data_IF_693300659061
#
_entry.id   IF_693300659061
#
_cell.length_a   1.000
_cell.length_b   1.000
_cell.length_c   1.000
_cell.angle_alpha   90.00
_cell.angle_beta   90.00
_cell.angle_gamma   90.00
#
_symmetry.space_group_name_H-M   'P 1'
#
loop_
_entity.id
_entity.type
_entity.pdbx_description
1 polymer ?
#
# COMPACT_ATOMS: atom_id res chain seq x y z
N UNK A 1 -57.75 59.74 16.37
CA UNK A 1 -56.54 59.30 16.67
C UNK A 1 -56.70 57.70 16.98
N UNK A 2 -55.77 57.48 15.68
CA UNK A 2 -55.51 56.44 15.57
C UNK A 2 -54.10 55.08 15.81
N UNK A 3 -54.34 54.12 16.54
CA UNK A 3 -53.10 53.30 17.23
C UNK A 3 -52.95 52.25 16.69
N UNK A 4 -51.63 52.03 15.50
CA UNK A 4 -51.09 51.29 14.50
C UNK A 4 -50.41 49.76 15.52
N UNK A 5 -51.05 49.31 15.11
CA UNK A 5 -50.51 47.91 15.73
C UNK A 5 -49.58 46.99 14.73
N UNK A 6 -48.10 47.44 15.31
CA UNK A 6 -46.88 47.02 15.06
C UNK A 6 -47.15 45.19 15.11
N UNK A 7 -47.55 44.75 14.25
CA UNK A 7 -46.95 43.11 14.16
C UNK A 7 -45.88 42.91 14.30
N UNK A 8 -45.17 42.04 14.86
CA UNK A 8 -43.65 41.72 14.76
C UNK A 8 -43.75 40.46 14.65
N UNK A 9 -43.76 39.32 13.27
CA UNK A 9 -43.68 38.35 12.64
C UNK A 9 -41.61 37.84 12.86
N UNK A 10 -41.92 37.31 13.89
CA UNK A 10 -40.87 36.28 14.20
C UNK A 10 -40.61 35.16 13.30
N UNK A 11 -39.32 35.34 12.38
CA UNK A 11 -38.95 34.16 11.21
C UNK A 11 -38.09 33.36 11.96
N UNK A 12 -38.94 32.20 12.25
CA UNK A 12 -38.08 31.07 12.62
C UNK A 12 -37.27 30.12 11.86
N UNK A 13 -36.36 30.23 11.40
CA UNK A 13 -35.13 29.93 10.46
C UNK A 13 -35.09 28.47 11.05
N UNK A 14 -35.47 27.29 10.35
CA UNK A 14 -34.75 26.18 11.21
C UNK A 14 -33.64 25.55 10.93
N UNK A 15 -32.76 25.34 12.07
CA UNK A 15 -31.44 25.45 12.43
C UNK A 15 -31.60 23.65 11.71
N UNK A 16 -31.02 23.55 10.13
CA UNK A 16 -30.75 22.16 9.72
C UNK A 16 -29.77 21.63 10.29
N UNK A 17 -29.48 21.20 11.23
CA UNK A 17 -28.52 20.57 12.02
C UNK A 17 -28.22 19.16 10.66
N UNK A 18 -27.47 19.47 9.89
CA UNK A 18 -26.66 18.61 9.24
C UNK A 18 -25.58 17.46 10.19
N UNK A 19 -26.68 16.31 10.28
CA UNK A 19 -25.74 15.13 10.65
C UNK A 19 -24.66 14.24 9.81
N UNK A 20 -23.55 15.51 10.38
CA UNK A 20 -22.57 14.80 9.48
C UNK A 20 -22.01 13.52 9.80
N UNK A 21 -22.32 12.42 9.31
CA UNK A 21 -22.33 11.19 9.64
C UNK A 21 -20.52 10.74 9.76
N UNK A 22 -19.87 10.93 10.45
CA UNK A 22 -18.28 10.84 10.22
C UNK A 22 -18.08 9.75 9.81
N UNK A 23 -18.03 10.17 8.27
CA UNK A 23 -17.16 8.39 7.32
C UNK A 23 -15.97 8.59 7.94
N UNK A 24 -15.87 7.50 8.20
CA UNK A 24 -14.10 6.86 9.18
C UNK A 24 -13.32 7.61 7.51
N UNK A 25 -12.38 8.36 7.86
CA UNK A 25 -10.95 8.59 6.96
C UNK A 25 -10.13 7.77 7.40
N UNK A 26 -9.32 7.53 5.74
CA UNK A 26 -8.40 6.52 5.32
C UNK A 26 -7.04 7.33 5.34
N UNK A 27 -6.26 7.24 6.58
CA UNK A 27 -5.19 8.07 6.56
C UNK A 27 -3.60 6.85 6.51
N UNK A 28 -2.48 7.15 6.67
CA UNK A 28 -1.19 6.76 6.91
C UNK A 28 -1.84 6.64 8.52
N UNK A 29 -2.25 7.37 8.88
CA UNK A 29 -1.96 6.93 10.78
C UNK A 29 -3.17 5.98 11.30
N UNK A 30 -4.21 5.93 10.10
CA UNK A 30 -5.19 4.65 10.64
C UNK A 30 -4.92 3.32 10.17
N UNK A 31 -3.77 3.54 8.57
CA UNK A 31 -3.13 2.51 8.13
C UNK A 31 -2.83 1.58 9.44
N UNK A 32 -1.27 2.61 9.64
CA UNK A 32 -0.62 2.10 10.41
C UNK A 32 -0.98 1.35 11.65
N UNK A 33 -1.80 1.83 12.27
CA UNK A 33 -2.85 1.11 13.73
C UNK A 33 -3.37 0.07 13.26
N UNK A 34 -3.84 -0.18 11.73
CA UNK A 34 -4.38 -1.39 11.46
C UNK A 34 -3.60 -2.57 11.31
N UNK A 35 -2.14 -1.92 10.96
CA UNK A 35 -1.35 -3.28 11.28
C UNK A 35 -1.21 -4.00 12.00
N UNK A 36 -1.67 -3.53 13.35
CA UNK A 36 -0.69 -4.18 14.18
C UNK A 36 -1.70 -4.10 15.06
N UNK A 37 -3.05 -3.92 14.94
CA UNK A 37 -4.60 -4.36 15.44
C UNK A 37 -4.96 -5.66 15.30
N UNK A 38 -5.05 -6.32 16.46
CA UNK A 38 -5.47 -8.33 16.13
C UNK A 38 -6.76 -7.58 15.63
N UNK A 39 -7.63 -6.99 16.21
CA UNK A 39 -9.32 -6.87 16.76
C UNK A 39 -9.57 -6.30 15.12
N UNK A 40 -8.42 -5.56 14.20
CA UNK A 40 -9.22 -5.01 12.55
C UNK A 40 -9.08 -6.32 12.05
N UNK A 41 -7.19 -7.21 11.81
CA UNK A 41 -7.53 -8.68 11.07
C UNK A 41 -8.43 -9.27 11.47
N UNK A 42 -9.17 -9.31 12.32
CA UNK A 42 -10.24 -10.55 13.10
C UNK A 42 -11.44 -10.25 12.77
N UNK A 43 -11.75 -8.96 11.97
CA UNK A 43 -13.15 -8.44 11.61
C UNK A 43 -13.42 -7.93 10.02
N UNK A 44 -14.63 -7.62 9.40
CA UNK A 44 -14.41 -7.01 8.34
C UNK A 44 -14.35 -5.62 8.51
N UNK A 45 -12.93 -5.24 7.50
CA UNK A 45 -12.94 -3.97 7.34
C UNK A 45 -14.16 -2.95 7.79
N UNK A 46 -13.92 -1.74 8.65
CA UNK A 46 -14.71 -0.52 8.67
C UNK A 46 -15.55 0.35 7.12
N UNK A 47 -14.13 0.29 6.44
CA UNK A 47 -13.94 0.82 5.18
C UNK A 47 -13.72 -0.64 3.77
N UNK A 48 -14.83 -1.20 3.19
CA UNK A 48 -14.90 -1.66 2.26
C UNK A 48 -13.62 -1.70 1.16
N UNK A 49 -12.71 -2.61 0.67
CA UNK A 49 -11.99 -2.29 -0.37
C UNK A 49 -11.88 -3.78 -0.89
N UNK A 50 -10.72 -3.25 -2.07
CA UNK A 50 -10.35 -4.65 -2.99
C UNK A 50 -8.93 -4.62 -3.50
N UNK A 51 -8.16 -5.82 -2.72
CA UNK A 51 -6.83 -6.16 -2.79
C UNK A 51 -6.64 -6.66 -4.49
N UNK A 52 -5.62 -5.64 -4.95
CA UNK A 52 -5.19 -5.57 -6.29
C UNK A 52 -3.83 -5.65 -6.19
N UNK A 53 -3.25 -5.95 -8.07
CA UNK A 53 -1.87 -6.02 -8.02
C UNK A 53 -1.29 -5.48 -9.07
N UNK A 54 0.07 -4.74 -9.02
CA UNK A 54 0.75 -4.27 -10.66
C UNK A 54 2.02 -4.73 -10.46
N UNK A 55 2.49 -5.53 -11.23
CA UNK A 55 3.57 -5.67 -11.37
C UNK A 55 4.27 -6.07 -12.62
N UNK A 56 5.63 -6.35 -13.01
CA UNK A 56 6.64 -6.25 -14.27
C UNK A 56 6.21 -7.34 -14.77
N UNK A 57 5.80 -8.25 -15.14
CA UNK A 57 5.05 -9.09 -15.49
C UNK A 57 5.26 -9.32 -17.44
N UNK A 58 5.22 -10.41 -18.00
CA UNK A 58 5.32 -9.86 -19.24
C UNK A 58 4.64 -9.63 -19.89
N UNK A 59 3.83 -8.86 -20.57
CA UNK A 59 2.59 -8.15 -20.81
C UNK A 59 2.33 -9.04 -22.10
N UNK A 60 3.31 -9.86 -22.92
CA UNK A 60 2.91 -10.88 -23.95
C UNK A 60 2.47 -12.25 -23.42
N UNK A 61 2.31 -12.22 -22.43
CA UNK A 61 1.79 -13.48 -21.73
C UNK A 61 0.31 -13.34 -21.50
N UNK A 62 -0.56 -13.20 -22.47
CA UNK A 62 -2.12 -13.06 -22.52
C UNK A 62 -3.05 -14.24 -22.39
N UNK A 63 -2.63 -15.41 -22.39
CA UNK A 63 -3.83 -16.38 -22.14
C UNK A 63 -3.13 -17.89 -22.14
N UNK A 64 -3.27 -18.79 -21.50
CA UNK A 64 -2.78 -20.21 -21.94
C UNK A 64 -3.00 -20.79 -22.57
N UNK A 65 -3.87 -20.40 -23.49
CA UNK A 65 -4.17 -20.53 -25.05
C UNK A 65 -4.05 -20.35 -26.04
N UNK A 66 -2.95 -18.94 -25.75
CA UNK A 66 -2.47 -17.84 -26.91
C UNK A 66 -0.95 -18.28 -27.07
N UNK A 67 -0.52 -18.55 -28.70
CA UNK A 67 1.19 -18.06 -28.38
C UNK A 67 1.48 -17.03 -27.77
N UNK A 68 2.97 -17.74 -27.19
CA UNK A 68 3.47 -16.32 -25.94
C UNK A 68 3.27 -16.36 -24.65
N UNK A 69 2.16 -17.24 -24.24
CA UNK A 69 2.04 -17.54 -22.81
C UNK A 69 2.94 -17.55 -21.96
N UNK A 70 4.28 -18.43 -22.57
CA UNK A 70 5.28 -18.21 -21.38
C UNK A 70 6.19 -17.13 -21.52
N UNK A 71 6.05 -16.46 -22.43
CA UNK A 71 6.57 -15.19 -22.41
C UNK A 71 7.63 -14.69 -21.15
N UNK A 72 8.94 -14.61 -21.50
CA UNK A 72 9.66 -14.70 -19.72
C UNK A 72 10.53 -13.29 -19.99
N UNK A 73 9.82 -12.00 -20.39
CA UNK A 73 10.35 -10.97 -20.53
C UNK A 73 10.01 -9.92 -19.43
N UNK A 74 10.04 -10.77 -17.88
CA UNK A 74 9.28 -10.33 -17.06
C UNK A 74 10.65 -9.26 -16.41
N UNK A 75 10.25 -7.67 -15.97
CA UNK A 75 11.52 -6.97 -15.34
C UNK A 75 11.03 -6.13 -16.12
N UNK A 76 11.03 -5.99 -17.41
CA UNK A 76 10.72 -4.58 -18.90
C UNK A 76 9.39 -4.23 -18.53
N UNK A 77 8.14 -5.00 -18.01
CA UNK A 77 6.78 -4.92 -18.15
C UNK A 77 6.28 -4.13 -17.52
N UNK A 78 5.61 -2.87 -18.07
CA UNK A 78 5.46 -1.49 -17.34
C UNK A 78 4.16 -1.33 -17.84
N UNK A 79 3.35 -0.08 -17.34
CA UNK A 79 2.21 0.41 -18.23
C UNK A 79 1.88 0.64 -19.06
N UNK A 80 2.81 1.57 -19.29
CA UNK A 80 3.27 2.45 -20.86
C UNK A 80 4.75 3.40 -20.52
N UNK A 81 5.00 3.99 -21.88
CA UNK A 81 6.08 5.13 -21.13
C UNK A 81 5.27 6.21 -21.19
N UNK A 82 5.76 7.66 -20.25
CA UNK A 82 5.80 8.58 -20.49
C UNK A 82 6.92 9.81 -20.60
N UNK A 83 6.63 11.24 -20.88
CA UNK A 83 7.34 12.06 -21.26
C UNK A 83 7.05 13.22 -20.49
N UNK A 84 7.92 13.57 -19.65
CA UNK A 84 7.15 14.20 -18.47
C UNK A 84 8.77 15.43 -18.11
N UNK A 85 8.36 16.47 -18.59
CA UNK A 85 9.70 17.57 -18.99
C UNK A 85 10.75 17.28 -19.45
N UNK A 86 10.68 16.64 -20.38
CA UNK A 86 11.82 15.96 -21.41
C UNK A 86 12.36 14.96 -21.02
N UNK A 87 12.07 14.14 -19.89
CA UNK A 87 12.65 13.12 -19.08
C UNK A 87 11.61 11.83 -20.23
N UNK A 88 11.93 10.49 -19.85
CA UNK A 88 11.76 9.29 -20.43
C UNK A 88 11.46 8.64 -19.11
N UNK A 89 10.28 8.44 -18.92
CA UNK A 89 9.71 7.71 -17.10
C UNK A 89 9.00 6.35 -18.11
N UNK A 90 9.50 5.00 -17.34
CA UNK A 90 8.19 3.91 -17.45
C UNK A 90 7.41 4.11 -16.41
N UNK A 91 6.17 4.05 -16.88
CA UNK A 91 5.32 4.14 -16.15
C UNK A 91 4.90 2.84 -14.96
N UNK A 92 5.38 2.26 -13.90
CA UNK A 92 5.15 1.58 -12.81
C UNK A 92 3.87 0.86 -12.58
N UNK A 93 2.87 1.80 -12.24
CA UNK A 93 2.01 1.94 -11.66
C UNK A 93 1.23 3.15 -12.16
N UNK A 94 0.13 3.05 -12.27
CA UNK A 94 -1.39 4.44 -12.75
C UNK A 94 -2.43 4.18 -12.26
N UNK A 95 -2.95 4.33 -11.25
CA UNK A 95 -4.33 4.15 -10.61
C UNK A 95 -4.94 5.32 -10.31
N UNK A 96 -6.22 5.19 -10.40
CA UNK A 96 -7.13 6.39 -9.53
C UNK A 96 -7.78 5.57 -8.60
N UNK A 97 -7.71 7.11 -7.63
CA UNK A 97 -8.25 6.64 -6.05
C UNK A 97 -9.82 6.60 -5.79
N UNK A 98 -10.20 6.87 -4.64
CA UNK A 98 -9.31 6.72 -3.39
C UNK A 98 -8.74 5.19 -3.48
N UNK A 99 -7.37 5.37 -2.75
CA UNK A 99 -6.72 4.05 -2.74
C UNK A 99 -5.79 4.15 -1.65
N UNK A 100 -5.22 2.99 -1.61
CA UNK A 100 -3.81 3.04 -0.68
C UNK A 100 -3.16 1.71 -1.12
N UNK A 101 -1.67 1.95 -1.34
CA UNK A 101 -0.80 1.20 -1.71
C UNK A 101 -0.25 0.49 -0.52
N UNK A 102 -0.18 -1.06 -0.14
CA UNK A 102 0.58 -1.68 0.63
C UNK A 102 1.38 -2.54 1.00
N UNK A 103 1.95 -2.35 -0.42
CA UNK A 103 3.14 -3.83 -0.45
C UNK A 103 3.52 -3.11 -1.58
N UNK A 104 5.30 -2.81 -1.66
CA UNK A 104 5.79 -2.64 -2.82
C UNK A 104 7.44 -3.52 -2.27
N UNK A 105 7.18 -4.60 -3.77
CA UNK A 105 8.45 -5.58 -3.66
C UNK A 105 8.92 -5.20 -5.11
N UNK A 106 10.50 -5.23 -4.75
CA UNK A 106 11.23 -4.85 -5.55
C UNK A 106 12.85 -5.83 -5.65
N UNK A 107 12.77 -6.32 -6.90
CA UNK A 107 14.54 -6.56 -7.26
C UNK A 107 15.24 -6.16 -8.47
N UNK A 108 16.26 -5.85 -8.58
CA UNK A 108 17.20 -5.91 -9.50
C UNK A 108 18.50 -6.35 -9.39
N UNK A 109 19.04 -6.30 -11.19
CA UNK A 109 20.18 -6.15 -11.04
C UNK A 109 21.17 -5.45 -11.08
N UNK A 110 20.71 -4.22 -11.01
CA UNK A 110 21.13 -2.67 -10.51
C UNK A 110 20.97 -1.67 -10.41
N UNK A 111 21.05 -1.05 -9.53
CA UNK A 111 20.12 0.02 -8.90
C UNK A 111 20.05 1.17 -9.05
N UNK A 112 20.49 1.64 -10.53
CA UNK A 112 20.66 3.05 -11.07
C UNK A 112 19.06 3.48 -11.23
N UNK A 113 18.80 4.78 -11.63
CA UNK A 113 17.94 5.38 -11.97
C UNK A 113 17.06 6.17 -10.99
N UNK A 114 15.62 6.86 -10.90
CA UNK A 114 15.13 7.52 -10.17
C UNK A 114 13.52 6.69 -10.22
N UNK A 115 13.17 6.63 -9.18
CA UNK A 115 11.49 6.75 -9.20
C UNK A 115 11.39 7.83 -8.65
N UNK A 116 9.76 8.29 -9.37
CA UNK A 116 9.23 9.53 -8.91
C UNK A 116 7.72 8.94 -8.59
N UNK A 117 7.21 9.31 -7.46
CA UNK A 117 5.45 9.22 -7.08
C UNK A 117 4.77 10.52 -7.39
N UNK A 118 3.57 10.40 -8.09
CA UNK A 118 3.11 11.64 -8.27
C UNK A 118 1.53 11.26 -7.94
N UNK A 119 0.66 12.35 -7.15
CA UNK A 119 -0.03 12.28 -6.19
C UNK A 119 -1.06 12.87 -6.61
N UNK A 120 -2.93 12.57 -6.89
CA UNK A 120 -3.99 13.16 -7.30
C UNK A 120 -3.81 13.97 -8.54
N UNK A 121 -3.17 13.38 -9.48
CA UNK A 121 -2.88 14.25 -10.51
C UNK A 121 -2.23 15.29 -10.46
N UNK A 122 -1.19 15.70 -9.95
CA UNK A 122 -0.29 16.67 -9.88
C UNK A 122 0.61 16.41 -10.81
N UNK A 123 1.35 17.14 -11.68
CA UNK A 123 2.50 16.97 -12.68
C UNK A 123 3.95 16.61 -11.66
N UNK A 124 4.12 17.89 -10.66
CA UNK A 124 5.01 17.21 -10.10
C UNK A 124 5.03 16.21 -9.13
N UNK A 125 5.89 15.52 -8.95
CA UNK A 125 6.57 14.24 -8.26
C UNK A 125 6.29 14.84 -6.47
N UNK A 126 5.35 14.00 -5.88
CA UNK A 126 4.96 14.50 -4.19
C UNK A 126 6.55 13.25 -3.47
N UNK A 127 6.72 13.17 -4.27
CA UNK A 127 7.73 12.07 -3.40
C UNK A 127 8.76 11.35 -4.46
N UNK A 128 10.25 11.47 -4.35
CA UNK A 128 11.54 10.65 -4.90
C UNK A 128 12.24 10.08 -4.03
N UNK A 129 12.55 8.94 -4.92
CA UNK A 129 13.48 7.81 -4.21
C UNK A 129 14.91 7.54 -5.65
N UNK A 130 15.67 8.18 -4.95
CA UNK A 130 17.13 8.37 -5.83
C UNK A 130 17.54 6.38 -5.85
N UNK A 131 17.68 5.84 -7.20
CA UNK A 131 17.87 4.86 -7.42
C UNK A 131 16.71 3.65 -7.20
N UNK A 132 17.38 2.37 -7.66
CA UNK A 132 16.29 1.46 -8.00
C UNK A 132 16.28 0.63 -6.51
N UNK A 133 15.77 1.51 -5.14
CA UNK A 133 16.47 0.67 -4.21
C UNK A 133 15.48 1.93 -2.81
N UNK A 134 14.66 0.77 -2.65
CA UNK A 134 13.09 1.35 -1.15
C UNK A 134 14.12 1.70 -0.12
N UNK A 135 15.65 1.19 -0.02
CA UNK A 135 16.21 1.30 1.34
C UNK A 135 16.63 3.17 1.48
N UNK A 136 16.32 3.78 0.29
CA UNK A 136 16.66 5.08 -0.11
C UNK A 136 14.96 5.90 0.02
N UNK A 137 14.09 5.19 0.68
CA UNK A 137 12.82 5.95 0.53
C UNK A 137 12.90 6.85 0.94
N UNK A 138 13.24 7.35 2.40
CA UNK A 138 14.10 8.77 2.94
C UNK A 138 13.34 9.15 3.83
N UNK A 139 12.99 8.26 4.46
CA UNK A 139 11.66 8.64 5.53
C UNK A 139 12.17 8.31 6.90
N UNK A 140 12.09 9.27 8.02
CA UNK A 140 13.09 8.80 9.12
C UNK A 140 12.39 7.84 10.24
N UNK A 141 13.34 7.16 10.92
CA UNK A 141 12.87 5.75 11.63
C UNK A 141 12.28 4.55 10.72
N UNK A 142 12.07 4.81 9.68
CA UNK A 142 11.14 3.66 8.28
C UNK A 142 12.40 2.46 9.07
N UNK A 143 12.32 1.89 9.73
CA UNK A 143 13.17 0.27 10.75
C UNK A 143 12.54 -1.13 9.34
N UNK A 144 13.22 -2.16 9.99
CA UNK A 144 13.42 -3.23 9.32
C UNK A 144 12.13 -4.34 9.24
N UNK A 145 10.37 -3.75 10.11
CA UNK A 145 9.41 -4.27 10.47
C UNK A 145 8.16 -4.02 8.77
N UNK A 146 9.13 -2.25 8.53
CA UNK A 146 8.11 -1.65 7.44
C UNK A 146 8.89 -1.82 6.32
N UNK A 147 10.38 -2.13 6.20
CA UNK A 147 11.40 -1.98 5.14
C UNK A 147 12.67 -2.66 5.15
N UNK A 148 12.07 -3.92 4.73
CA UNK A 148 12.81 -5.16 5.11
C UNK A 148 13.86 -5.14 3.62
N UNK A 149 15.09 -5.84 3.86
CA UNK A 149 16.04 -6.22 2.42
C UNK A 149 15.57 -7.78 2.46
N UNK A 150 15.24 -8.33 1.44
CA UNK A 150 15.28 -9.92 1.34
C UNK A 150 16.36 -10.91 0.60
N UNK A 151 17.05 -9.58 0.10
CA UNK A 151 18.11 -10.18 -0.40
C UNK A 151 19.17 -9.07 -0.42
N UNK A 152 20.37 -9.48 -0.10
CA UNK A 152 21.38 -8.51 0.03
C UNK A 152 22.06 -7.94 -1.55
N UNK A 153 22.18 -6.77 -1.34
CA UNK A 153 22.72 -6.16 -2.50
C UNK A 153 24.10 -6.16 -2.79
N UNK A 154 24.54 -7.07 -3.90
CA UNK A 154 25.98 -7.52 -3.64
C UNK A 154 26.76 -5.21 -4.45
N UNK A 155 28.20 -5.82 -4.41
CA UNK A 155 28.45 -4.68 -4.93
C UNK A 155 27.92 -3.75 -6.39
N UNK A 156 27.63 -5.09 -7.06
CA UNK A 156 27.51 -4.82 -8.45
C UNK A 156 25.65 -4.15 -8.40
N UNK A 157 25.49 -4.15 -7.29
CA UNK A 157 24.01 -3.23 -7.07
C UNK A 157 22.72 -4.71 -7.09
N UNK A 158 23.18 -5.64 -7.04
CA UNK A 158 21.96 -6.56 -7.11
C UNK A 158 21.15 -6.54 -6.07
N UNK A 159 19.77 -7.24 -5.91
CA UNK A 159 18.90 -7.55 -4.48
C UNK A 159 17.48 -6.57 -4.73
N UNK A 160 16.91 -6.80 -3.42
CA UNK A 160 15.86 -6.61 -3.96
C UNK A 160 15.60 -6.39 -1.99
N UNK A 161 14.74 -5.58 -1.95
CA UNK A 161 13.97 -5.08 -0.31
C UNK A 161 12.19 -5.24 -1.36
N UNK A 162 11.58 -4.85 0.17
CA UNK A 162 9.92 -4.88 0.21
C UNK A 162 9.86 -3.49 1.45
N UNK A 163 8.68 -2.87 0.84
CA UNK A 163 8.31 -1.52 1.66
C UNK A 163 7.25 -1.90 1.89
N UNK A 164 6.43 -2.03 3.16
CA UNK A 164 5.47 -2.22 3.85
C UNK A 164 4.47 -1.10 4.66
N UNK A 165 5.08 0.08 4.26
CA UNK A 165 4.52 1.61 4.86
C UNK A 165 3.88 1.75 4.02
N UNK A 166 2.41 1.79 4.37
CA UNK A 166 0.83 2.49 3.19
C UNK A 166 1.73 3.42 2.71
N UNK A 167 0.65 3.72 1.33
CA UNK A 167 1.27 5.17 1.03
C UNK A 167 -0.70 5.26 0.03
N UNK A 168 -1.54 6.12 1.20
CA UNK A 168 -2.86 6.25 0.62
C UNK A 168 -2.73 7.41 -0.16
N UNK A 169 -3.85 7.59 -1.06
CA UNK A 169 -4.01 8.55 -2.09
C UNK A 169 -5.20 8.45 -2.40
N UNK A 170 -6.16 9.80 -2.56
CA UNK A 170 -7.41 10.21 -2.82
C UNK A 170 -8.07 10.22 -4.04
N UNK A 171 -7.08 10.82 -5.11
CA UNK A 171 -7.95 10.68 -6.36
C UNK A 171 -6.70 9.78 -7.12
N UNK A 172 -5.66 9.74 -7.11
CA UNK A 172 -5.33 9.11 -7.43
C UNK A 172 -3.71 9.01 -7.42
N UNK A 173 -2.66 7.63 -8.01
CA UNK A 173 -1.65 7.62 -7.60
C UNK A 173 -0.83 7.29 -8.89
N UNK A 174 0.68 7.82 -9.04
CA UNK A 174 0.88 7.28 -10.65
C UNK A 174 2.93 7.03 -10.00
N UNK A 175 3.40 6.02 -10.56
CA UNK A 175 4.72 5.26 -9.88
C UNK A 175 5.43 5.50 -11.48
N UNK A 176 6.56 5.92 -11.51
CA UNK A 176 7.44 5.89 -12.85
C UNK A 176 8.67 5.79 -12.17
N UNK A 177 9.60 5.31 -13.60
CA UNK A 177 11.07 4.72 -13.29
C UNK A 177 11.74 5.24 -14.45
N UNK A 178 12.66 6.40 -14.16
CA UNK A 178 13.83 7.06 -14.80
C UNK A 178 15.07 6.11 -14.94
N UNK A 179 14.92 5.58 -16.50
CA UNK A 179 16.44 4.76 -16.05
C UNK A 179 17.45 5.82 -16.12
N UNK A 180 18.75 5.54 -15.59
CA UNK A 180 20.32 6.51 -16.02
C UNK A 180 20.33 7.00 -17.23
N UNK A 181 20.09 8.22 -17.82
CA UNK A 181 20.48 8.69 -19.29
C UNK A 181 21.90 8.11 -19.60
N UNK A 182 21.23 7.62 -21.66
CA UNK A 182 23.00 6.92 -21.71
C UNK A 182 23.27 5.42 -21.58
N UNK A 183 22.76 5.26 -20.14
CA UNK A 183 22.95 3.56 -19.99
C UNK A 183 21.41 2.53 -20.50
N UNK A 184 21.71 1.32 -21.09
CA UNK A 184 20.98 0.61 -21.54
C UNK A 184 20.15 0.61 -20.56
N UNK A 185 18.32 0.10 -20.72
CA UNK A 185 17.71 -0.34 -19.47
C UNK A 185 18.08 -1.65 -19.28
N UNK A 186 18.17 -1.67 -17.84
CA UNK A 186 18.06 -3.28 -16.81
C UNK A 186 16.95 -3.46 -16.59
N UNK A 187 16.14 -4.84 -16.50
CA UNK A 187 14.78 -5.45 -15.78
C UNK A 187 15.20 -5.00 -14.52
N UNK A 188 13.96 -4.31 -13.97
CA UNK A 188 13.27 -3.65 -12.81
C UNK A 188 12.08 -5.17 -12.70
N UNK A 189 12.24 -5.20 -11.45
CA UNK A 189 11.58 -6.81 -11.19
C UNK A 189 10.09 -5.74 -9.89
N UNK A 190 9.25 -5.93 -10.21
CA UNK A 190 8.26 -5.49 -9.26
C UNK A 190 6.58 -5.67 -9.08
N UNK A 191 6.39 -6.06 -7.58
CA UNK A 191 5.04 -5.89 -7.36
C UNK A 191 4.44 -4.94 -6.54
N UNK A 192 3.64 -3.81 -6.92
CA UNK A 192 2.95 -2.94 -5.88
C UNK A 192 1.30 -3.49 -5.99
N UNK A 193 1.40 -3.95 -4.23
CA UNK A 193 -0.22 -4.02 -3.84
C UNK A 193 -0.44 -3.29 -3.71
N UNK A 194 -1.87 -3.08 -3.75
CA UNK A 194 -2.56 -1.80 -3.07
C UNK A 194 -4.39 -2.08 -3.13
N UNK A 195 -5.06 -1.58 -2.33
CA UNK A 195 -6.53 -1.53 -2.01
C UNK A 195 -7.26 -0.41 -2.82
N UNK A 196 -8.03 -0.83 -3.23
CA UNK A 196 -8.89 0.17 -4.06
C UNK A 196 -9.96 0.26 -3.24
N UNK A 197 -10.55 1.27 -2.39
CA UNK A 197 -11.66 1.82 -1.71
C UNK A 197 -12.75 2.25 -2.86
N UNK A 198 -14.02 2.11 -2.25
CA UNK A 198 -15.30 2.60 -2.86
C UNK A 198 -14.87 3.96 -3.36
N UNK A 199 -15.57 4.02 -4.17
CA UNK A 199 -16.15 6.26 -4.83
C UNK A 199 -16.72 6.55 -3.40
N UNK A 200 -15.83 7.80 -3.30
CA UNK A 200 -16.48 8.98 -2.14
C UNK A 200 -16.01 8.46 -0.79
N UNK A 201 -15.29 7.69 -0.75
CA UNK A 201 -14.08 6.94 0.56
C UNK A 201 -13.32 8.33 0.64
N UNK A 202 -13.20 8.83 1.78
CA UNK A 202 -12.64 10.04 2.43
C UNK A 202 -10.80 9.30 2.44
N UNK A 203 -10.08 9.68 1.32
CA UNK A 203 -8.54 9.34 2.05
C UNK A 203 -7.80 10.36 2.17
N UNK A 204 -6.71 10.80 3.17
CA UNK A 204 -5.62 11.47 3.31
C UNK A 204 -4.75 11.13 2.30
N UNK A 205 -4.22 11.66 1.22
CA UNK A 205 -3.04 11.76 0.53
C UNK A 205 -1.65 11.84 1.33
N UNK A 206 -1.14 10.87 0.78
CA UNK A 206 0.33 10.52 1.62
C UNK A 206 1.22 11.61 0.93
N UNK A 207 2.14 12.02 2.14
CA UNK A 207 2.96 13.26 1.93
C UNK A 207 4.23 13.52 3.07
N UNK A 208 4.42 14.74 2.90
CA UNK A 208 5.93 14.90 3.58
C UNK A 208 5.21 14.95 5.56
N UNK A 209 4.03 16.12 4.67
CA UNK A 209 3.42 16.60 5.82
C UNK A 209 3.05 15.26 7.06
N UNK A 210 2.11 14.78 6.35
CA UNK A 210 1.57 13.11 7.06
C UNK A 210 2.85 12.15 7.79
N UNK A 211 3.39 12.13 7.04
CA UNK A 211 4.71 11.04 7.34
C UNK A 211 5.74 12.00 8.63
N UNK A 212 5.67 13.70 8.53
CA UNK A 212 6.24 13.46 9.86
C UNK A 212 5.26 13.81 11.20
N UNK A 213 4.23 13.66 11.11
CA UNK A 213 2.76 13.88 11.64
C UNK A 213 2.96 12.95 12.51
N UNK A 214 3.15 11.17 11.91
CA UNK A 214 3.19 10.19 12.41
C UNK A 214 4.41 9.65 12.45
N UNK A 215 5.65 10.08 12.61
CA UNK A 215 6.80 9.55 12.59
C UNK A 215 6.83 8.74 13.90
N UNK A 216 6.71 9.07 14.97
CA UNK A 216 6.55 7.91 16.24
C UNK A 216 5.64 7.06 16.61
N UNK A 217 4.49 6.82 15.56
CA UNK A 217 3.55 6.00 15.01
C UNK A 217 4.51 4.89 14.30
N UNK A 218 5.34 5.52 13.28
CA UNK A 218 5.91 5.20 12.20
C UNK A 218 7.17 3.50 13.12
N UNK A 219 7.84 4.20 14.12
CA UNK A 219 8.29 3.53 14.62
C UNK A 219 8.07 2.39 16.08
N UNK A 220 7.20 2.62 16.19
CA UNK A 220 6.31 2.33 17.10
C UNK A 220 5.26 0.79 16.16
N UNK A 221 5.11 1.15 15.37
CA UNK A 221 4.58 -0.28 14.42
C UNK A 221 5.92 -0.92 13.73
N UNK A 222 7.14 -0.16 13.58
CA UNK A 222 8.07 -0.77 12.99
C UNK A 222 8.52 -1.90 14.11
N UNK A 223 8.45 -1.09 15.43
CA UNK A 223 9.62 -2.48 16.46
C UNK A 223 8.10 -3.22 16.77
N UNK A 224 6.73 -2.97 16.76
CA UNK A 224 5.88 -4.01 17.17
C UNK A 224 5.70 -5.22 15.65
N UNK A 225 6.12 -5.02 14.90
CA UNK A 225 6.08 -5.85 13.62
C UNK A 225 7.06 -7.01 14.06
N UNK A 226 8.76 -6.08 14.08
CA UNK A 226 9.77 -6.74 14.75
C UNK A 226 9.67 -8.12 15.79
N UNK A 227 8.65 -7.48 16.85
CA UNK A 227 8.73 -7.81 17.79
C UNK A 227 7.12 -8.34 18.69
N UNK A 228 6.29 -9.00 17.68
CA UNK A 228 5.23 -9.14 17.95
C UNK A 228 4.67 -9.88 19.14
N UNK A 229 3.57 -8.90 20.23
CA UNK A 229 3.20 -9.63 21.61
C UNK A 229 3.25 -11.16 21.47
N UNK A 230 3.79 -10.90 23.25
CA UNK A 230 3.73 -12.95 23.15
C UNK A 230 2.26 -13.33 23.52
N UNK A 231 1.58 -14.08 23.31
CA UNK A 231 0.37 -14.33 23.37
C UNK A 231 -0.07 -15.23 24.56
N UNK A 232 0.16 -15.25 25.54
CA UNK A 232 -0.02 -15.91 26.52
C UNK A 232 -1.31 -17.03 26.53
N UNK A 233 -1.05 -17.76 27.11
CA UNK A 233 -2.32 -18.61 26.94
C UNK A 233 -2.50 -19.57 25.69
N UNK A 234 -2.10 -19.43 24.46
CA UNK A 234 -2.31 -20.08 23.23
C UNK A 234 -1.99 -21.31 23.17
N UNK A 235 -2.17 -22.87 23.15
CA UNK A 235 -1.91 -23.89 23.44
C UNK A 235 -1.31 -23.80 21.74
N UNK A 236 0.05 -24.16 21.55
CA UNK A 236 0.91 -24.11 19.90
C UNK A 236 0.79 -25.68 20.04
N UNK A 237 0.32 -26.47 18.87
CA UNK A 237 0.56 -27.81 18.55
C UNK A 237 1.50 -27.95 17.05
N UNK A 238 2.45 -28.26 17.38
CA UNK A 238 3.52 -28.14 16.01
C UNK A 238 3.75 -29.79 15.51
N UNK A 239 3.42 -30.08 14.46
CA UNK A 239 3.27 -31.20 13.72
C UNK A 239 3.99 -31.38 12.32
N UNK A 240 4.91 -32.43 12.40
CA UNK A 240 5.65 -32.50 11.65
C UNK A 240 5.46 -33.76 10.45
N UNK A 241 4.98 -33.89 8.88
CA UNK A 241 4.21 -34.47 8.23
C UNK A 241 4.60 -34.77 6.82
N UNK A 242 5.36 -35.83 6.65
CA UNK A 242 6.11 -35.67 4.98
C UNK A 242 4.68 -36.40 4.67
N UNK A 243 4.24 -36.24 3.27
CA UNK A 243 3.43 -35.84 2.50
C UNK A 243 4.23 -36.39 0.98
N UNK A 244 3.54 -37.75 0.76
CA UNK A 244 4.31 -37.79 -0.38
C UNK A 244 3.58 -37.29 -1.71
N UNK A 245 4.50 -37.19 -3.03
CA UNK A 245 3.26 -36.97 -4.18
C UNK A 245 2.11 -37.39 -4.48
N UNK A 246 1.57 -36.72 -4.75
CA UNK A 246 -0.22 -37.65 -4.88
C UNK A 246 -0.76 -37.11 -3.17
N UNK A 247 -0.03 -37.28 -2.61
CA UNK A 247 -0.70 -37.52 -1.00
C UNK A 247 -1.50 -36.33 -0.88
N UNK A 248 -2.27 -36.80 0.59
CA UNK A 248 -2.82 -35.63 1.48
C UNK A 248 -2.40 -36.20 2.87
N UNK A 249 -2.92 -34.66 3.95
CA UNK A 249 -2.33 -34.79 5.19
C UNK A 249 -3.94 -33.73 5.67
N UNK A 250 -4.36 -33.96 6.55
CA UNK A 250 -5.47 -33.40 7.26
C UNK A 250 -5.34 -32.82 8.32
N UNK A 251 -5.49 -31.49 8.54
CA UNK A 251 -5.39 -30.69 9.51
C UNK A 251 -6.50 -30.80 10.24
N UNK A 252 -7.35 -31.53 11.53
CA UNK A 252 -8.12 -31.10 12.09
C UNK A 252 -8.18 -30.40 13.10
N UNK A 253 -8.99 -29.41 13.01
CA UNK A 253 -8.82 -28.14 14.14
C UNK A 253 -9.43 -28.78 15.09
N UNK A 254 -9.26 -28.14 16.71
CA UNK A 254 -9.59 -28.49 17.61
C UNK A 254 -11.27 -28.26 17.82
N UNK A 255 -11.89 -29.36 18.50
CA UNK A 255 -12.88 -29.01 18.75
C UNK A 255 -13.81 -27.63 18.85
N UNK A 256 -14.60 -27.26 18.51
CA UNK A 256 -15.72 -25.75 18.83
C UNK A 256 -15.48 -25.79 20.50
N UNK A 257 -14.89 -24.37 20.93
CA UNK A 257 -14.68 -24.34 22.28
C UNK A 257 -13.27 -23.89 22.60
N UNK A 258 -12.96 -24.47 21.83
CA UNK A 258 -11.21 -24.41 22.17
C UNK A 258 -10.28 -23.30 22.01
N UNK A 259 -10.85 -22.62 21.66
CA UNK A 259 -10.61 -21.75 20.94
C UNK A 259 -10.31 -20.93 21.66
N UNK A 260 -10.30 -20.58 22.47
CA UNK A 260 -10.12 -20.33 23.05
C UNK A 260 -9.82 -18.95 22.87
N UNK A 261 -9.36 -19.09 23.06
CA UNK A 261 -9.05 -18.22 23.24
C UNK A 261 -9.58 -18.07 24.13
N UNK A 262 -10.01 -17.60 24.64
CA UNK A 262 -10.45 -17.22 26.07
C UNK A 262 -9.29 -16.08 26.75
N UNK A 263 -9.65 -14.97 26.66
CA UNK A 263 -8.71 -13.79 27.38
C UNK A 263 -7.58 -13.79 26.65
#
# INVERSE_FOLDING_TARGET
MEMRNLLFALLLLPLMASCVKDTAQVTLDSLLDEMISVEESARYPLVPYRCLQVSSYDRSSVSPDSPGWFANNDGYGIVCTDTVDGRVERVMFDEKGPGAITRIWITTVDKRGTWRFYFDGESTPGWIVPAYDLMRFGIPRLGRGLLQPHTSYTPDGKGGNTLFLPIPFARSCKITFEDEPGIAPTPKYYHINYRKYPEGTSVETFSAASVARVGKKISEVDDALLHPASRSGLQVDKKRQGVPPGGSFLVVPPPEGXXXXRQ
#
